data_IF_997798458558
#
_entry.id   IF_997798458558
#
_cell.length_a   1.000
_cell.length_b   1.000
_cell.length_c   1.000
_cell.angle_alpha   90.00
_cell.angle_beta   90.00
_cell.angle_gamma   90.00
#
_symmetry.space_group_name_H-M   'P 1'
#
loop_
_entity.id
_entity.type
_entity.pdbx_description
1 polymer ?
#
# COMPACT_ATOMS: atom_id res chain seq x y z
N UNK A 1 -5.72 13.43 -5.15
CA UNK A 1 -4.41 13.28 -5.37
C UNK A 1 -3.95 13.69 -6.47
N UNK A 2 -2.97 14.53 -7.08
CA UNK A 2 -2.22 14.96 -8.14
C UNK A 2 -1.19 14.36 -8.20
N UNK A 3 -0.60 13.46 -8.55
CA UNK A 3 0.81 13.19 -8.47
C UNK A 3 1.16 13.13 -10.27
N UNK A 4 2.81 14.35 -9.94
CA UNK A 4 3.33 14.22 -11.21
C UNK A 4 3.74 13.04 -11.56
N UNK A 5 3.55 12.22 -11.75
CA UNK A 5 4.12 10.53 -11.43
C UNK A 5 5.36 10.84 -12.49
N UNK A 6 6.21 9.84 -11.78
CA UNK A 6 7.39 9.61 -13.06
C UNK A 6 7.66 7.99 -12.90
N UNK A 7 7.66 7.32 -13.60
CA UNK A 7 7.75 6.25 -13.67
C UNK A 7 8.96 5.68 -13.13
N UNK A 8 9.35 4.88 -11.88
CA UNK A 8 10.35 4.72 -11.07
C UNK A 8 11.20 3.21 -11.93
N UNK A 9 10.43 2.42 -12.26
CA UNK A 9 10.52 1.40 -11.94
C UNK A 9 9.27 0.67 -13.20
N UNK A 10 9.86 -0.44 -14.25
CA UNK A 10 9.17 -1.14 -15.06
C UNK A 10 9.58 -2.66 -15.49
N UNK A 11 9.12 -3.44 -15.20
CA UNK A 11 9.62 -5.03 -15.42
C UNK A 11 8.51 -6.23 -15.43
N UNK A 12 8.38 -7.19 -15.88
CA UNK A 12 7.06 -8.26 -16.37
C UNK A 12 8.13 -9.49 -15.22
N UNK A 13 6.88 -9.87 -14.13
CA UNK A 13 7.02 -10.11 -12.78
C UNK A 13 6.07 -11.49 -13.00
N UNK A 14 6.56 -12.84 -12.87
CA UNK A 14 5.67 -13.55 -12.44
C UNK A 14 4.65 -13.37 -11.51
N UNK A 15 3.14 -13.24 -11.09
CA UNK A 15 2.83 -12.88 -9.93
C UNK A 15 2.99 -11.54 -8.90
N UNK A 16 3.11 -10.33 -10.08
CA UNK A 16 3.52 -9.06 -9.95
C UNK A 16 2.30 -8.48 -8.62
N UNK A 17 0.81 -8.49 -9.02
CA UNK A 17 0.37 -8.53 -8.37
C UNK A 17 -0.22 -9.51 -6.80
N UNK A 18 1.07 -10.47 -6.76
CA UNK A 18 0.96 -11.26 -5.54
C UNK A 18 1.04 -10.28 -4.57
N UNK A 19 0.76 -10.50 -3.14
CA UNK A 19 0.51 -10.09 -2.02
C UNK A 19 1.76 -10.59 -1.32
N UNK A 20 2.61 -11.26 -1.70
CA UNK A 20 4.09 -11.32 -1.21
C UNK A 20 5.11 -10.11 -1.76
N UNK A 21 4.23 -9.30 -2.14
CA UNK A 21 5.36 -8.02 -2.81
C UNK A 21 6.53 -7.78 -3.36
N UNK A 22 6.64 -8.95 -4.29
CA UNK A 22 7.88 -9.31 -4.90
C UNK A 22 8.16 -8.27 -5.78
N UNK A 23 7.57 -7.51 -6.41
CA UNK A 23 7.57 -6.36 -7.41
C UNK A 23 8.44 -5.12 -6.63
N UNK A 24 7.95 -5.37 -5.24
CA UNK A 24 7.99 -3.86 -4.54
C UNK A 24 9.15 -3.78 -4.12
N UNK A 25 9.60 -4.98 -3.47
CA UNK A 25 11.17 -5.62 -2.65
C UNK A 25 12.14 -5.36 -3.93
N UNK A 26 11.45 -5.10 -5.25
CA UNK A 26 12.71 -5.67 -6.11
C UNK A 26 12.95 -3.97 -6.34
N UNK A 27 12.28 -3.42 -6.48
CA UNK A 27 11.99 -2.33 -6.66
C UNK A 27 13.22 -1.15 -5.42
N UNK A 28 12.57 -1.80 -4.73
CA UNK A 28 13.24 -1.07 -2.85
C UNK A 28 13.67 -2.00 -2.42
N UNK A 29 15.03 -2.35 -2.59
CA UNK A 29 15.80 -3.73 -2.13
C UNK A 29 16.15 -3.59 -0.40
N UNK A 30 15.91 -2.37 0.08
CA UNK A 30 15.95 -2.09 1.39
C UNK A 30 14.91 -1.40 2.47
N UNK A 31 14.61 -1.31 3.58
CA UNK A 31 13.36 -0.79 4.47
C UNK A 31 14.05 0.83 4.22
N UNK A 32 15.20 1.22 3.88
CA UNK A 32 15.55 2.47 3.79
C UNK A 32 15.05 3.11 2.31
N UNK A 33 15.01 2.42 1.12
CA UNK A 33 14.30 2.41 -0.27
C UNK A 33 13.11 3.03 -0.05
N UNK A 34 12.29 2.52 0.99
CA UNK A 34 10.57 2.27 0.63
C UNK A 34 10.16 3.68 0.60
N UNK A 35 9.28 4.05 -0.11
CA UNK A 35 8.74 5.32 0.28
C UNK A 35 7.98 5.38 1.91
N UNK A 36 7.51 6.63 1.88
CA UNK A 36 6.67 6.69 2.98
C UNK A 36 5.52 6.14 2.84
N UNK A 37 5.03 6.60 1.41
CA UNK A 37 3.30 5.76 1.44
C UNK A 37 3.56 4.57 -0.07
N UNK A 38 3.11 3.75 0.10
CA UNK A 38 2.96 3.03 -0.95
C UNK A 38 1.43 2.53 -1.04
N UNK A 39 1.41 2.71 -2.44
CA UNK A 39 -0.48 2.69 -2.90
C UNK A 39 0.16 1.05 -3.85
N UNK A 40 -1.21 0.18 -3.23
CA UNK A 40 -1.40 -1.10 -4.42
C UNK A 40 -2.82 -1.01 -4.27
N UNK A 41 -3.39 -1.74 -5.59
CA UNK A 41 -4.63 -2.20 -5.41
C UNK A 41 -5.28 -3.04 -4.46
N UNK A 42 -4.30 -3.93 -3.78
CA UNK A 42 -5.13 -4.55 -2.62
C UNK A 42 -4.00 -4.33 -1.65
N UNK A 43 -3.62 -3.06 -0.83
CA UNK A 43 -2.83 -2.58 0.07
C UNK A 43 -3.40 -3.70 1.30
N UNK A 44 -4.78 -3.66 1.49
CA UNK A 44 -5.27 -4.34 2.57
C UNK A 44 -5.11 -5.82 2.94
N UNK A 45 -5.16 -6.84 2.26
CA UNK A 45 -4.09 -7.95 2.02
C UNK A 45 -2.78 -7.69 1.71
N UNK A 46 -1.96 -7.02 1.31
CA UNK A 46 -0.49 -7.08 1.20
C UNK A 46 -0.06 -6.97 2.86
N UNK A 47 -0.93 -5.36 3.30
CA UNK A 47 -0.67 -5.42 5.13
C UNK A 47 -0.48 -6.36 5.84
N UNK A 48 -1.57 -7.16 5.77
CA UNK A 48 -2.22 -8.21 6.88
C UNK A 48 -1.54 -9.63 6.23
N UNK A 49 -0.84 -10.20 5.30
CA UNK A 49 0.25 -11.10 4.73
C UNK A 49 1.38 -10.78 5.16
N UNK A 50 2.07 -9.80 5.42
CA UNK A 50 3.17 -8.86 5.28
C UNK A 50 3.26 -9.29 7.26
N UNK A 51 2.43 -8.86 7.80
CA UNK A 51 2.17 -9.03 9.28
C UNK A 51 2.54 -10.24 9.93
N UNK A 52 1.12 -11.27 9.11
CA UNK A 52 1.06 -12.69 9.38
C UNK A 52 2.63 -13.03 9.36
N UNK A 53 3.22 -12.81 8.67
CA UNK A 53 4.83 -13.48 8.12
C UNK A 53 5.72 -12.70 9.05
N UNK A 54 5.27 -11.87 9.96
CA UNK A 54 6.64 -10.81 10.90
C UNK A 54 7.53 -10.26 9.05
N UNK A 55 7.46 -9.64 8.26
CA UNK A 55 7.86 -8.91 7.39
C UNK A 55 7.90 -7.68 7.87
N UNK A 56 9.09 -7.52 8.08
CA UNK A 56 9.81 -5.65 8.43
C UNK A 56 10.16 -4.50 7.07
N UNK A 57 9.99 -5.28 5.98
CA UNK A 57 10.97 -5.03 4.74
C UNK A 57 10.08 -3.22 4.70
N UNK A 58 9.05 -3.14 4.94
CA UNK A 58 7.71 -2.18 5.11
C UNK A 58 7.37 -1.52 5.96
N UNK A 59 8.08 -1.51 7.46
CA UNK A 59 7.29 -1.62 8.74
C UNK A 59 7.19 -0.04 8.75
N UNK A 60 8.07 0.97 7.96
CA UNK A 60 7.95 2.18 8.12
C UNK A 60 7.25 3.10 7.14
N UNK A 61 6.74 1.91 6.11
CA UNK A 61 5.56 2.91 5.17
C UNK A 61 3.97 2.44 5.48
N UNK A 62 3.60 3.79 5.20
CA UNK A 62 1.78 3.85 4.93
C UNK A 62 1.49 3.29 3.91
N UNK A 63 0.33 2.09 4.23
CA UNK A 63 -0.41 1.46 3.30
C UNK A 63 -1.85 1.70 3.02
N UNK A 64 -2.05 3.06 2.62
CA UNK A 64 -3.59 3.16 2.47
C UNK A 64 -4.28 2.39 1.11
N UNK A 65 -5.23 2.41 1.32
CA UNK A 65 -5.72 1.56 -0.07
C UNK A 65 -6.88 3.21 -0.49
N UNK A 66 -6.64 3.02 -1.75
CA UNK A 66 -7.77 4.61 -2.12
C UNK A 66 -9.43 3.96 -1.98
N UNK A 67 -9.86 5.39 -1.74
CA UNK A 67 -11.27 5.83 -1.37
C UNK A 67 -12.35 4.60 -1.61
N UNK A 68 -12.42 4.36 -3.43
CA UNK A 68 -13.01 3.87 -4.29
C UNK A 68 -12.56 2.08 -3.49
N UNK A 69 -11.66 1.72 -3.40
CA UNK A 69 -11.29 0.56 -3.17
C UNK A 69 -11.79 0.46 -1.33
N UNK A 70 -11.64 1.33 -0.57
CA UNK A 70 -12.34 1.24 0.86
C UNK A 70 -13.85 1.14 0.82
N UNK A 71 -14.71 1.64 -0.60
CA UNK A 71 -15.95 2.18 -0.39
C UNK A 71 -16.16 0.94 -0.98
N UNK A 72 -16.40 0.34 -1.86
CA UNK A 72 -16.22 -0.55 -3.16
C UNK A 72 -16.52 -1.98 -2.75
N UNK A 73 -15.17 -2.04 -2.07
CA UNK A 73 -14.48 -3.52 -2.20
C UNK A 73 -14.32 -4.20 -1.10
N UNK A 74 -14.60 -3.40 0.45
CA UNK A 74 -14.73 -3.86 1.51
C UNK A 74 -15.88 -3.48 2.51
N UNK A 75 -16.37 -4.53 3.14
CA UNK A 75 -17.16 -4.85 4.38
C UNK A 75 -17.05 -3.97 4.96
N UNK A 76 -17.63 -3.61 6.17
CA UNK A 76 -17.76 -2.96 7.21
C UNK A 76 -16.62 -3.59 8.14
N UNK A 77 -16.92 -4.61 8.45
CA UNK A 77 -16.56 -5.66 8.79
C UNK A 77 -14.82 -6.50 8.57
N UNK A 78 -14.35 -5.77 7.55
CA UNK A 78 -13.08 -5.70 7.66
C UNK A 78 -12.27 -4.69 8.09
N UNK A 79 -12.19 -5.67 9.86
CA UNK A 79 -11.32 -4.62 10.83
C UNK A 79 -9.74 -4.84 10.52
N UNK A 80 -9.15 -4.86 9.31
CA UNK A 80 -7.53 -5.38 9.03
C UNK A 80 -7.50 -3.86 8.40
N UNK A 81 -8.86 -3.74 7.20
CA UNK A 81 -8.33 -2.75 6.62
C UNK A 81 -8.99 -1.69 6.90
N UNK A 82 -9.94 -1.25 7.98
CA UNK A 82 -10.00 -0.13 9.10
C UNK A 82 -9.07 0.32 10.02
N UNK A 83 -8.11 -0.79 10.42
CA UNK A 83 -7.37 -0.54 11.09
C UNK A 83 -5.90 0.21 10.67
N UNK A 84 -5.52 -0.57 9.80
CA UNK A 84 -4.17 -0.41 9.14
C UNK A 84 -4.15 0.46 7.88
N UNK A 85 -5.28 0.44 7.19
CA UNK A 85 -5.22 1.10 5.65
C UNK A 85 -5.68 1.73 5.45
N UNK A 86 -6.68 2.10 6.14
CA UNK A 86 -8.67 3.33 5.87
C UNK A 86 -7.51 4.61 5.84
N UNK A 87 -7.95 5.12 3.87
CA UNK A 87 -7.21 6.56 3.71
C UNK A 87 -7.87 7.86 5.10
N UNK A 88 -8.28 7.62 5.40
CA UNK A 88 -8.81 8.68 6.99
C UNK A 88 -7.43 8.43 7.39
N UNK A 89 -7.15 7.48 7.73
CA UNK A 89 -5.45 7.70 8.87
C UNK A 89 -4.80 8.17 8.07
N UNK A 90 -4.67 8.41 7.15
CA UNK A 90 -3.45 9.61 6.61
C UNK A 90 -4.02 10.91 6.23
N UNK A 91 -3.76 11.77 7.07
CA UNK A 91 -4.10 13.49 6.34
C UNK A 91 -3.18 13.79 5.44
N UNK A 92 -1.89 13.61 5.45
CA UNK A 92 -1.09 13.61 4.31
C UNK A 92 -1.30 13.59 3.19
N UNK A 93 -2.49 12.95 2.77
CA UNK A 93 -3.02 12.28 1.91
C UNK A 93 -4.17 12.56 1.18
N UNK A 94 -5.18 13.37 2.29
CA UNK A 94 -6.23 13.86 2.31
C UNK A 94 -5.99 15.19 1.69
N UNK A 95 -5.94 15.96 0.68
CA UNK A 95 -6.43 17.26 -0.20
C UNK A 95 -7.08 17.56 0.82
N UNK A 96 -6.56 18.55 1.53
CA UNK A 96 -7.45 20.33 2.36
C UNK A 96 -7.91 21.41 1.21
N UNK A 97 -8.63 21.02 0.41
CA UNK A 97 -9.71 21.66 -1.29
C UNK A 97 -8.65 22.80 -0.58
N UNK A 98 -7.70 23.39 -1.70
CA UNK A 98 -8.04 24.79 -1.84
C UNK A 98 -8.85 25.11 -2.37
#
# INVERSE_FOLDING_TARGET
MRSCGVIIACATFFGSEAISAIFAKAVFPTPQSTPEFFIFDNNCKLDAHLKQNGDTHFINTGKPVDVFHFTSKHKVTDTHCQVNCNPAAFPKLIDKGS
#
